data_IF_413089392752
#
_entry.id   IF_413089392752
#
_cell.length_a   1.000
_cell.length_b   1.000
_cell.length_c   1.000
_cell.angle_alpha   90.00
_cell.angle_beta   90.00
_cell.angle_gamma   90.00
#
_symmetry.space_group_name_H-M   'P 1'
#
loop_
_entity.id
_entity.type
_entity.pdbx_description
1 polymer ?
#
# COMPACT_ATOMS: atom_id res chain seq x y z
N UNK A 1 -3.52 7.92 14.03
CA UNK A 1 -4.47 6.72 14.41
C UNK A 1 -3.92 5.28 15.63
N UNK A 2 -5.10 5.59 16.63
CA UNK A 2 -4.24 4.22 17.88
C UNK A 2 -4.14 2.68 16.96
N UNK A 3 -4.93 2.43 15.92
CA UNK A 3 -4.37 0.69 15.17
C UNK A 3 -3.06 0.89 14.48
N UNK A 4 -2.17 1.97 14.13
CA UNK A 4 -1.25 2.42 13.79
C UNK A 4 -0.20 2.21 14.71
N UNK A 5 -0.28 2.81 15.59
CA UNK A 5 0.48 3.22 17.05
C UNK A 5 0.83 1.24 17.75
N UNK A 6 -0.41 0.82 17.82
CA UNK A 6 -0.85 -0.20 18.31
C UNK A 6 0.16 -1.24 17.43
N UNK A 7 0.03 -0.99 16.30
CA UNK A 7 1.33 -2.38 15.16
C UNK A 7 2.34 -2.08 15.55
N UNK A 8 2.84 -0.86 15.23
CA UNK A 8 4.34 -0.53 15.60
C UNK A 8 4.78 -0.76 17.28
N UNK A 9 3.90 -0.57 18.10
CA UNK A 9 4.74 -0.62 19.55
C UNK A 9 4.85 -2.21 19.47
N UNK A 10 3.96 -2.97 18.70
CA UNK A 10 4.02 -4.73 18.66
C UNK A 10 5.33 -4.74 18.15
N UNK A 11 5.71 -4.45 16.89
CA UNK A 11 6.96 -4.51 16.15
C UNK A 11 7.74 -4.34 16.91
N UNK A 12 8.13 -2.85 17.71
CA UNK A 12 8.87 -2.27 18.47
C UNK A 12 9.46 -3.67 19.82
N UNK A 13 8.35 -3.77 20.41
CA UNK A 13 9.00 -4.88 21.02
C UNK A 13 9.40 -5.80 20.60
N UNK A 14 9.09 -6.40 19.66
CA UNK A 14 9.88 -7.58 18.80
C UNK A 14 11.17 -7.19 18.61
N UNK A 15 11.29 -6.11 17.70
CA UNK A 15 13.22 -5.40 17.49
C UNK A 15 13.76 -5.61 18.51
N UNK A 16 13.19 -4.87 19.70
CA UNK A 16 13.63 -5.34 21.06
C UNK A 16 14.46 -6.44 21.45
N UNK A 17 13.84 -7.46 22.02
CA UNK A 17 13.94 -9.34 21.86
C UNK A 17 15.24 -9.19 21.06
N UNK A 18 15.25 -8.84 19.95
CA UNK A 18 16.78 -9.04 18.85
C UNK A 18 17.58 -7.89 19.09
N UNK A 19 17.23 -7.27 19.92
CA UNK A 19 18.25 -6.04 19.78
C UNK A 19 18.40 -4.73 19.31
N UNK A 20 17.44 -4.46 18.56
CA UNK A 20 17.14 -3.29 17.63
C UNK A 20 16.39 -2.57 18.50
N UNK A 21 17.20 -1.18 19.23
CA UNK A 21 16.13 -0.23 19.15
C UNK A 21 15.38 0.96 19.01
N UNK A 22 14.21 0.93 19.13
CA UNK A 22 13.33 1.64 18.10
C UNK A 22 12.67 2.43 18.86
N UNK A 23 12.11 3.79 18.49
CA UNK A 23 11.26 4.89 19.37
C UNK A 23 10.17 5.08 18.05
N UNK A 24 9.36 5.25 18.53
CA UNK A 24 7.85 5.69 17.88
C UNK A 24 7.31 7.28 17.99
N UNK A 25 7.55 7.65 17.22
CA UNK A 25 7.21 9.30 16.74
C UNK A 25 6.18 9.07 16.54
N UNK A 26 5.28 9.66 16.51
CA UNK A 26 3.80 10.05 16.19
C UNK A 26 3.63 11.51 15.45
N UNK A 27 3.32 11.98 14.66
CA UNK A 27 2.48 13.27 13.64
C UNK A 27 1.36 13.23 12.87
N UNK A 28 1.31 14.16 12.65
CA UNK A 28 0.07 14.64 11.55
C UNK A 28 0.66 14.30 10.48
N UNK A 29 -0.71 13.78 9.58
CA UNK A 29 -0.45 13.33 7.86
C UNK A 29 0.38 14.18 7.00
N UNK A 30 0.00 15.62 7.76
CA UNK A 30 1.18 16.76 6.40
C UNK A 30 2.50 16.49 6.43
N UNK A 31 2.53 16.10 8.38
CA UNK A 31 4.15 15.96 8.75
C UNK A 31 4.55 14.98 7.82
N UNK A 32 3.69 13.89 8.16
CA UNK A 32 4.21 12.51 7.81
C UNK A 32 4.65 12.97 6.58
N UNK A 33 4.25 13.33 5.37
CA UNK A 33 4.13 13.52 3.76
C UNK A 33 5.30 14.64 3.56
N UNK A 34 5.62 15.43 4.43
CA UNK A 34 7.07 15.86 4.06
C UNK A 34 8.30 15.56 4.35
N UNK A 35 8.00 13.89 5.90
CA UNK A 35 9.06 13.56 6.36
C UNK A 35 9.49 12.33 4.99
N UNK A 36 8.24 11.91 4.49
CA UNK A 36 8.56 10.88 3.37
C UNK A 36 9.53 11.34 2.47
N UNK A 37 8.69 12.73 2.11
CA UNK A 37 9.38 13.59 0.90
C UNK A 37 10.92 13.85 0.93
N UNK A 38 11.62 14.21 2.25
CA UNK A 38 12.85 14.40 2.72
C UNK A 38 13.72 13.12 3.03
N UNK A 39 13.05 11.88 3.01
CA UNK A 39 13.68 10.64 3.83
C UNK A 39 14.20 10.41 4.77
N UNK A 40 13.68 11.49 5.80
CA UNK A 40 14.52 11.81 7.28
C UNK A 40 13.80 10.86 8.10
N UNK A 41 13.87 9.67 8.11
CA UNK A 41 13.30 8.69 8.65
C UNK A 41 14.09 7.18 8.61
N UNK A 42 14.04 6.55 9.47
CA UNK A 42 14.91 4.84 9.64
C UNK A 42 13.86 4.27 9.05
N UNK A 43 12.68 4.38 9.91
CA UNK A 43 11.80 3.87 9.30
C UNK A 43 10.26 4.46 9.15
N UNK A 44 9.08 4.16 8.40
CA UNK A 44 8.02 4.88 8.25
C UNK A 44 6.67 3.65 7.77
N UNK A 45 5.98 4.13 8.80
CA UNK A 45 4.60 2.82 8.81
C UNK A 45 3.52 4.25 8.22
N UNK A 46 3.45 3.65 7.57
CA UNK A 46 2.05 4.37 6.20
C UNK A 46 1.11 3.57 6.06
N UNK A 47 -0.40 3.80 5.88
CA UNK A 47 -1.17 2.94 5.04
C UNK A 47 -1.19 2.89 3.53
N UNK A 48 -1.52 2.31 2.51
CA UNK A 48 -0.93 2.50 1.06
C UNK A 48 -2.27 1.81 0.94
N UNK A 49 -3.06 2.53 -0.43
CA UNK A 49 -3.70 1.65 -0.82
C UNK A 49 -3.77 1.73 -2.41
N UNK A 50 -3.80 0.45 -3.07
CA UNK A 50 -3.06 0.42 -4.41
C UNK A 50 -4.53 0.44 -4.97
N UNK A 51 -4.51 1.01 -6.11
CA UNK A 51 -6.16 1.21 -7.20
C UNK A 51 -5.96 -0.41 -7.51
N UNK A 52 -7.41 -0.79 -8.04
CA UNK A 52 -7.60 -2.31 -8.14
C UNK A 52 -7.68 -2.70 -9.74
N UNK A 53 -7.25 -1.90 -10.48
CA UNK A 53 -6.78 -1.65 -11.70
C UNK A 53 -5.20 -1.66 -12.25
N UNK A 54 -4.46 -0.75 -12.07
CA UNK A 54 -2.75 -0.92 -12.65
C UNK A 54 -2.19 -0.38 -11.66
N UNK A 55 -1.18 -1.41 -10.87
CA UNK A 55 -0.89 -0.86 -9.08
C UNK A 55 0.88 -0.09 -10.00
N UNK A 56 0.82 0.50 -11.11
CA UNK A 56 2.18 0.55 -11.52
C UNK A 56 2.95 1.94 -10.90
N UNK A 57 1.65 2.78 -11.06
CA UNK A 57 2.09 4.28 -10.87
C UNK A 57 2.43 4.50 -9.32
N UNK A 58 1.75 3.47 -8.14
CA UNK A 58 2.20 3.48 -6.99
C UNK A 58 3.42 2.79 -6.49
N UNK A 59 3.08 1.74 -7.66
CA UNK A 59 4.50 0.71 -6.98
C UNK A 59 5.95 1.83 -7.22
N UNK A 60 5.62 2.05 -8.43
CA UNK A 60 6.89 3.15 -9.03
C UNK A 60 7.44 3.94 -8.28
N UNK A 61 6.10 4.51 -7.47
CA UNK A 61 6.75 6.03 -6.43
C UNK A 61 7.26 5.39 -5.45
N UNK A 62 6.68 4.32 -5.06
CA UNK A 62 7.33 3.49 -4.03
C UNK A 62 8.81 3.02 -3.95
N UNK A 63 9.38 2.32 -5.09
CA UNK A 63 9.84 1.60 -5.69
C UNK A 63 10.87 2.41 -6.52
N UNK A 64 10.81 3.19 -7.27
CA UNK A 64 11.32 3.93 -8.51
C UNK A 64 12.51 4.61 -8.14
N UNK A 65 13.35 3.98 -7.37
CA UNK A 65 15.12 4.82 -7.36
C UNK A 65 14.98 5.89 -6.68
N UNK A 66 15.94 6.95 -6.96
CA UNK A 66 16.13 8.30 -6.79
C UNK A 66 14.86 8.96 -6.41
N UNK A 67 14.16 9.56 -5.42
CA UNK A 67 13.09 10.51 -5.17
C UNK A 67 11.78 9.71 -5.04
N UNK A 68 11.92 8.02 -4.85
CA UNK A 68 11.03 6.96 -4.08
C UNK A 68 10.98 7.80 -2.49
N UNK A 69 9.59 7.16 -1.93
CA UNK A 69 9.38 7.36 -0.37
C UNK A 69 10.69 6.54 0.18
N UNK A 70 10.56 5.35 -0.57
CA UNK A 70 11.94 4.15 -0.01
C UNK A 70 13.71 4.74 -0.21
N UNK A 71 13.74 5.09 -1.23
CA UNK A 71 14.97 5.79 -1.31
C UNK A 71 15.56 4.35 -2.11
N UNK A 72 15.07 3.50 -1.89
CA UNK A 72 15.38 1.83 -2.79
C UNK A 72 15.74 1.93 -4.19
N UNK A 73 17.08 1.50 -4.55
CA UNK A 73 17.43 1.31 -6.43
C UNK A 73 17.73 0.15 -6.48
N UNK A 74 17.10 -0.19 -7.53
CA UNK A 74 17.89 -2.15 -8.10
C UNK A 74 17.83 -1.68 -9.57
N UNK A 75 18.84 -2.08 -10.21
CA UNK A 75 18.72 -2.17 -11.61
C UNK A 75 17.34 -3.41 -12.49
N UNK A 76 17.21 -4.27 -11.57
CA UNK A 76 16.50 -5.48 -11.97
C UNK A 76 14.84 -4.75 -11.53
N UNK A 77 14.42 -3.80 -10.75
CA UNK A 77 13.32 -3.28 -10.99
C UNK A 77 13.06 -1.93 -11.82
N UNK A 78 14.23 -1.30 -11.64
CA UNK A 78 14.64 -0.12 -13.04
C UNK A 78 13.92 -0.96 -14.05
N UNK A 79 14.84 -1.54 -14.09
CA UNK A 79 14.30 -2.50 -15.86
C UNK A 79 13.09 -3.02 -16.15
N UNK A 80 12.69 -3.52 -15.49
CA UNK A 80 11.02 -4.38 -14.99
C UNK A 80 9.67 -2.92 -15.36
N UNK A 81 10.67 -1.78 -14.30
CA UNK A 81 9.65 -0.43 -14.48
C UNK A 81 9.67 0.19 -16.11
N UNK A 82 10.54 -0.35 -16.34
CA UNK A 82 11.31 0.44 -17.81
C UNK A 82 9.65 0.03 -18.73
N UNK A 83 9.56 -1.28 -18.88
CA UNK A 83 8.84 -2.29 -19.50
C UNK A 83 7.34 -1.95 -19.49
N UNK A 84 7.04 -1.74 -17.90
CA UNK A 84 5.82 -2.36 -17.88
C UNK A 84 4.78 -1.88 -18.68
N UNK A 85 5.15 -0.05 -18.46
CA UNK A 85 4.34 0.76 -19.75
C UNK A 85 4.28 0.55 -21.03
N UNK A 86 4.87 0.00 -21.16
CA UNK A 86 5.54 -0.45 -22.57
C UNK A 86 4.59 -1.56 -23.47
N UNK A 87 3.92 -2.70 -22.63
CA UNK A 87 3.44 -3.51 -22.80
C UNK A 87 1.80 -3.84 -22.13
N UNK A 88 1.14 -4.51 -23.07
CA UNK A 88 -0.58 -5.00 -22.90
C UNK A 88 -0.39 -6.24 -22.50
N UNK A 89 0.29 -7.31 -22.67
CA UNK A 89 0.28 -8.52 -22.87
C UNK A 89 0.49 -8.85 -20.93
N UNK A 90 -0.49 -9.41 -20.60
CA UNK A 90 -0.94 -9.85 -19.74
C UNK A 90 0.30 -11.09 -18.97
N UNK A 91 0.51 -11.86 -19.80
CA UNK A 91 2.07 -12.80 -19.43
C UNK A 91 2.82 -11.95 -19.45
N UNK A 92 3.35 -11.14 -20.29
CA UNK A 92 4.89 -10.43 -19.82
C UNK A 92 4.73 -9.46 -18.80
N UNK A 93 3.61 -8.99 -18.56
CA UNK A 93 3.14 -8.05 -17.28
C UNK A 93 3.38 -8.76 -16.12
N UNK A 94 2.77 -10.07 -15.69
CA UNK A 94 2.74 -10.71 -15.03
C UNK A 94 4.60 -11.37 -15.14
N UNK A 95 5.19 -11.42 -15.21
CA UNK A 95 6.73 -11.83 -15.52
C UNK A 95 7.39 -10.39 -15.20
N UNK A 96 7.24 -9.78 -15.40
CA UNK A 96 7.82 -7.78 -15.38
C UNK A 96 7.13 -7.84 -13.38
N UNK A 97 6.03 -7.93 -13.10
CA UNK A 97 5.46 -7.64 -12.13
C UNK A 97 6.09 -9.01 -11.09
N UNK A 98 6.06 -10.37 -11.49
CA UNK A 98 6.90 -10.80 -10.77
C UNK A 98 8.36 -10.76 -10.78
N UNK A 99 8.98 -10.08 -11.26
CA UNK A 99 10.44 -9.97 -10.75
C UNK A 99 10.83 -9.20 -10.03
N UNK A 100 9.51 -7.90 -10.26
CA UNK A 100 9.35 -6.78 -9.00
C UNK A 100 9.28 -7.24 -7.62
N UNK A 101 8.13 -8.03 -7.32
CA UNK A 101 7.59 -9.00 -6.13
C UNK A 101 9.35 -9.50 -5.45
N UNK A 102 9.89 -10.47 -6.62
CA UNK A 102 10.73 -11.38 -5.52
C UNK A 102 12.01 -10.27 -5.53
N UNK A 103 12.39 -9.01 -6.50
CA UNK A 103 13.22 -8.45 -5.65
C UNK A 103 13.51 -7.69 -4.26
N UNK A 104 11.88 -7.44 -4.06
CA UNK A 104 11.21 -6.52 -3.03
C UNK A 104 11.18 -8.30 -1.67
N UNK A 105 11.23 -9.27 -2.22
CA UNK A 105 10.86 -10.03 -0.84
C UNK A 105 12.44 -10.41 -0.61
N UNK A 106 13.49 -10.28 -1.58
CA UNK A 106 14.65 -10.51 -1.37
C UNK A 106 15.82 -9.55 -0.73
N UNK A 107 15.16 -8.19 -0.89
CA UNK A 107 15.70 -6.70 -0.61
C UNK A 107 15.23 -6.51 0.88
N UNK A 108 13.83 -6.41 0.86
CA UNK A 108 12.67 -6.18 1.63
C UNK A 108 12.86 -4.38 2.22
N UNK A 109 12.98 -3.47 1.45
CA UNK A 109 13.28 -2.04 1.20
C UNK A 109 11.56 -2.09 1.87
N UNK A 110 10.38 -2.38 1.68
CA UNK A 110 9.16 -2.58 2.44
C UNK A 110 8.85 -3.89 2.48
N UNK A 111 7.81 -4.11 3.88
CA UNK A 111 6.93 -4.76 4.15
C UNK A 111 5.60 -4.63 4.47
N UNK A 112 4.13 -5.32 4.20
CA UNK A 112 3.35 -5.10 4.86
C UNK A 112 2.79 -6.04 5.96
N UNK A 113 2.94 -5.06 7.14
CA UNK A 113 2.52 -5.68 8.43
C UNK A 113 1.13 -6.52 8.52
N UNK A 114 0.15 -5.67 7.72
CA UNK A 114 -1.16 -6.12 7.90
C UNK A 114 -2.40 -5.97 6.48
N UNK A 115 -3.28 -6.42 6.37
CA UNK A 115 -4.27 -5.96 5.31
C UNK A 115 -5.34 -4.97 6.25
N UNK A 116 -5.82 -4.14 5.88
CA UNK A 116 -7.21 -3.73 6.34
C UNK A 116 -8.19 -3.94 5.71
N UNK A 117 -9.27 -4.33 6.95
CA UNK A 117 -10.47 -5.44 5.65
C UNK A 117 -11.35 -4.03 5.87
N UNK A 118 -11.46 -3.64 4.75
CA UNK A 118 -12.71 -2.33 4.41
C UNK A 118 -14.70 -3.21 4.96
N UNK A 119 -14.94 -2.84 5.93
CA UNK A 119 -16.02 -3.42 6.03
C UNK A 119 -17.55 -2.39 5.98
N UNK A 120 -18.95 -2.88 5.45
CA UNK A 120 -19.58 -1.50 5.06
C UNK A 120 -20.96 -2.86 5.43
N UNK A 121 -22.04 -1.69 6.09
CA UNK A 121 -23.10 -1.82 6.17
C UNK A 121 -24.21 -1.22 5.96
N UNK A 122 -25.24 -1.92 5.15
CA UNK A 122 -26.39 -1.26 5.04
C UNK A 122 -27.76 -1.99 5.61
N UNK A 123 -28.32 -0.88 5.59
CA UNK A 123 -30.13 -0.91 5.79
C UNK A 123 -30.39 -2.46 4.78
N UNK A 124 -31.04 -3.19 5.71
CA UNK A 124 -32.10 -4.29 4.56
C UNK A 124 -32.85 -3.70 3.48
N UNK A 125 -33.81 -2.46 3.67
CA UNK A 125 -34.10 -2.00 2.51
C UNK A 125 -33.42 -1.23 1.43
N UNK A 126 -32.41 -1.14 2.06
CA UNK A 126 -31.49 -1.23 0.40
C UNK A 126 -30.94 -2.20 -0.22
N UNK A 127 -31.84 -1.92 -1.52
CA UNK A 127 -31.68 -3.00 -2.91
C UNK A 127 -30.43 -3.01 -3.47
N UNK A 128 -29.85 -3.61 -4.06
CA UNK A 128 -28.91 -3.57 -4.87
C UNK A 128 -27.77 -3.15 -4.68
N UNK A 129 -27.33 -2.59 -2.95
CA UNK A 129 -26.30 -1.81 -2.48
C UNK A 129 -25.07 -3.17 -2.13
N UNK A 130 -24.47 -3.51 -3.16
CA UNK A 130 -22.98 -4.48 -3.05
C UNK A 130 -21.66 -3.45 -3.37
N UNK A 131 -20.97 -3.48 -1.67
CA UNK A 131 -19.64 -2.96 -1.87
C UNK A 131 -18.64 -3.76 -3.16
N UNK A 132 -18.13 -3.13 -3.69
CA UNK A 132 -16.49 -3.55 -4.54
C UNK A 132 -15.56 -3.13 -4.20
N UNK A 133 -14.55 -3.65 -4.74
CA UNK A 133 -13.48 -3.06 -4.91
C UNK A 133 -13.09 -1.24 -5.12
N UNK A 134 -14.06 -1.21 -5.86
CA UNK A 134 -14.09 0.68 -6.72
C UNK A 134 -14.69 1.16 -5.12
N UNK A 135 -15.22 1.06 -4.32
CA UNK A 135 -15.84 1.57 -2.69
C UNK A 135 -17.15 0.76 -2.76
N UNK A 136 -17.73 1.73 -2.01
CA UNK A 136 -19.47 1.42 -1.31
C UNK A 136 -20.54 1.94 -2.63
N UNK A 137 -20.11 2.85 -2.60
CA UNK A 137 -20.93 3.69 -3.49
C UNK A 137 -21.50 3.37 -5.41
N UNK A 138 -20.49 2.41 -5.54
CA UNK A 138 -19.98 1.75 -6.61
C UNK A 138 -21.56 1.47 -7.39
N UNK A 139 -21.97 1.64 -8.53
CA UNK A 139 -23.31 1.66 -9.35
C UNK A 139 -24.60 2.06 -8.01
N UNK A 140 -24.23 3.17 -7.36
CA UNK A 140 -25.45 4.07 -6.92
C UNK A 140 -26.63 4.11 -7.74
N UNK A 141 -26.26 4.22 -9.27
CA UNK A 141 -27.48 4.30 -9.82
C UNK A 141 -28.63 3.00 -9.82
N UNK A 142 -28.37 2.00 -9.71
CA UNK A 142 -28.66 0.81 -9.41
C UNK A 142 -29.57 0.44 -8.23
N UNK A 143 -29.18 1.38 -6.80
CA UNK A 143 -29.64 1.05 -5.58
C UNK A 143 -31.11 1.61 -5.17
N UNK A 144 -31.98 0.45 -5.02
CA UNK A 144 -33.31 1.08 -4.62
C UNK A 144 -33.50 0.97 -3.04
N UNK A 145 -34.69 1.41 -2.66
CA UNK A 145 -35.16 1.25 -1.52
C UNK A 145 -36.68 0.10 -1.75
N UNK A 146 -36.74 -1.04 -1.07
CA UNK A 146 -37.52 -1.56 -0.79
C UNK A 146 -38.47 -0.88 -0.16
N UNK A 147 -40.09 -0.48 -0.70
CA UNK A 147 -40.83 -0.66 0.31
C UNK A 147 -41.35 -1.78 1.00
N UNK A 148 -41.34 -1.71 2.29
CA UNK A 148 -41.70 -2.59 3.33
C UNK A 148 -41.52 -3.79 3.11
#
# INVERSE_FOLDING_TARGET
DSTFVNAASIIVAQWAAVGIQAQIQTMDINSLMSTAGSGDFDVLAVQYTYPPVDPYVDIAWLLGGEGSWTGYTSPEIEEAFAQIPLSSDAKELKELYGAVDRKVQEDVPMFSAYIIKSMAAANKRLVNAQPSVYGFFNHVEQWDVSGE
#
